data_IF_927019431311
#
_entry.id   IF_927019431311
#
_cell.length_a   1.000
_cell.length_b   1.000
_cell.length_c   1.000
_cell.angle_alpha   90.00
_cell.angle_beta   90.00
_cell.angle_gamma   90.00
#
_symmetry.space_group_name_H-M   'P 1'
#
loop_
_entity.id
_entity.type
_entity.pdbx_description
1 polymer ?
#
# COMPACT_ATOMS: atom_id res chain seq x y z
N UNK A 1 -8.87 -15.84 -19.67
CA UNK A 1 -10.62 -15.48 -19.43
C UNK A 1 -11.20 -14.29 -18.78
N UNK A 2 -12.44 -13.95 -18.81
CA UNK A 2 -13.19 -12.80 -18.10
C UNK A 2 -13.57 -12.98 -16.70
N UNK A 3 -13.68 -12.09 -15.55
CA UNK A 3 -14.87 -12.38 -14.95
C UNK A 3 -16.08 -11.84 -15.15
N UNK A 4 -16.64 -13.14 -14.61
CA UNK A 4 -18.37 -12.81 -14.84
C UNK A 4 -19.09 -11.53 -14.52
N UNK A 5 -18.61 -11.49 -13.48
CA UNK A 5 -18.90 -10.42 -12.08
C UNK A 5 -18.60 -9.13 -12.32
N UNK A 6 -17.02 -9.13 -12.53
CA UNK A 6 -16.38 -7.59 -12.80
C UNK A 6 -15.91 -7.24 -13.67
N UNK A 7 -15.78 -8.32 -15.01
CA UNK A 7 -15.32 -8.06 -16.67
C UNK A 7 -13.88 -8.07 -16.55
N UNK A 8 -12.95 -8.22 -15.58
CA UNK A 8 -11.88 -7.96 -15.49
C UNK A 8 -11.04 -9.24 -16.02
N UNK A 9 -9.67 -9.34 -16.41
CA UNK A 9 -8.90 -10.73 -17.04
C UNK A 9 -8.44 -11.45 -16.21
N UNK A 10 -8.26 -12.50 -16.68
CA UNK A 10 -8.06 -13.97 -15.02
C UNK A 10 -7.71 -15.15 -16.31
N UNK A 11 -6.75 -15.85 -15.35
CA UNK A 11 -6.51 -16.84 -15.79
C UNK A 11 -7.63 -17.75 -15.69
N UNK A 12 -7.16 -19.16 -16.85
CA UNK A 12 -8.49 -19.85 -16.82
C UNK A 12 -8.70 -21.14 -15.65
N UNK A 13 -7.39 -21.43 -15.01
CA UNK A 13 -7.43 -22.49 -13.41
C UNK A 13 -7.89 -21.52 -12.47
N UNK A 14 -7.71 -20.45 -12.06
CA UNK A 14 -8.53 -19.71 -11.29
C UNK A 14 -9.89 -20.07 -10.37
N UNK A 15 -9.57 -20.62 -9.11
CA UNK A 15 -11.02 -20.90 -8.36
C UNK A 15 -11.59 -19.80 -8.30
N UNK A 16 -11.22 -18.63 -8.14
CA UNK A 16 -11.63 -17.63 -7.76
C UNK A 16 -11.26 -16.49 -8.68
N UNK A 17 -11.99 -15.26 -8.85
CA UNK A 17 -11.74 -14.27 -9.45
C UNK A 17 -10.73 -12.94 -8.80
N UNK A 18 -8.96 -12.95 -9.26
CA UNK A 18 -8.21 -12.11 -7.92
C UNK A 18 -8.60 -10.41 -7.99
N UNK A 19 -9.16 -10.61 -8.68
CA UNK A 19 -9.92 -9.32 -8.85
C UNK A 19 -11.12 -8.57 -8.12
N UNK A 20 -11.95 -9.47 -7.56
CA UNK A 20 -13.47 -8.88 -7.16
C UNK A 20 -13.65 -10.62 -6.24
N UNK A 21 -13.21 -11.14 -6.05
CA UNK A 21 -13.01 -12.46 -5.14
C UNK A 21 -14.23 -13.74 -5.46
N UNK A 22 -15.03 -13.19 -6.87
CA UNK A 22 -16.35 -13.77 -7.83
C UNK A 22 -15.38 -15.68 -7.93
N UNK A 23 -16.24 -16.62 -7.47
CA UNK A 23 -15.85 -17.99 -7.56
C UNK A 23 -16.13 -18.46 -8.85
N UNK A 24 -15.42 -18.60 -9.45
CA UNK A 24 -15.24 -19.09 -11.22
C UNK A 24 -15.68 -20.51 -11.17
N UNK A 25 -15.72 -21.20 -10.76
CA UNK A 25 -16.12 -22.76 -10.79
C UNK A 25 -17.42 -22.98 -11.29
N UNK A 26 -18.49 -22.16 -10.92
CA UNK A 26 -19.73 -22.26 -12.11
C UNK A 26 -19.29 -21.48 -13.50
N UNK A 27 -18.21 -21.19 -14.26
CA UNK A 27 -18.38 -20.40 -15.52
C UNK A 27 -17.42 -21.01 -16.38
N UNK A 28 -16.12 -21.80 -15.83
CA UNK A 28 -15.15 -22.51 -16.65
C UNK A 28 -15.98 -23.71 -17.50
N UNK A 29 -15.25 -23.89 -18.59
CA UNK A 29 -16.29 -24.87 -19.28
C UNK A 29 -15.66 -26.37 -19.22
N UNK A 30 -16.34 -26.77 -18.13
CA UNK A 30 -16.15 -28.33 -18.25
C UNK A 30 -15.53 -28.98 -18.96
N UNK A 31 -14.65 -29.09 -18.86
CA UNK A 31 -13.70 -30.01 -19.83
C UNK A 31 -14.28 -31.47 -20.26
N UNK A 32 -14.94 -31.92 -21.37
CA UNK A 32 -15.36 -32.98 -21.45
C UNK A 32 -14.71 -34.30 -21.21
N UNK A 33 -14.06 -34.91 -19.80
CA UNK A 33 -14.24 -35.90 -19.88
C UNK A 33 -14.30 -36.81 -18.81
N UNK A 34 -15.59 -36.82 -18.77
CA UNK A 34 -16.38 -38.00 -18.11
C UNK A 34 -17.76 -38.18 -18.33
N UNK A 35 -18.37 -38.64 -19.42
CA UNK A 35 -20.14 -38.62 -19.07
C UNK A 35 -19.81 -40.31 -19.67
N UNK A 36 -20.79 -40.64 -18.51
CA UNK A 36 -21.47 -42.15 -18.56
C UNK A 36 -20.48 -42.63 -16.98
N UNK A 37 -21.73 -43.49 -15.80
CA UNK A 37 -23.22 -43.41 -16.23
C UNK A 37 -23.37 -42.91 -14.32
N UNK A 38 -24.31 -42.66 -14.22
CA UNK A 38 -25.40 -42.34 -13.12
C UNK A 38 -26.48 -43.21 -13.03
N UNK A 39 -26.32 -43.70 -12.32
CA UNK A 39 -27.21 -44.71 -11.86
C UNK A 39 -28.56 -44.19 -11.67
N UNK A 40 -29.41 -44.88 -11.64
CA UNK A 40 -31.17 -44.39 -11.98
C UNK A 40 -31.18 -44.17 -10.35
N UNK A 41 -32.12 -43.03 -9.78
CA UNK A 41 -32.63 -43.26 -8.01
C UNK A 41 -33.58 -44.05 -8.58
N UNK A 42 -33.69 -44.90 -6.99
CA UNK A 42 -35.03 -45.52 -6.96
C UNK A 42 -36.38 -44.21 -6.49
N UNK A 43 -37.54 -45.38 -6.82
CA UNK A 43 -38.81 -44.43 -6.38
C UNK A 43 -38.70 -44.06 -5.04
N UNK A 44 -39.50 -42.73 -4.57
CA UNK A 44 -39.69 -42.66 -3.16
C UNK A 44 -40.76 -43.51 -2.83
N UNK A 45 -40.83 -44.30 -1.48
CA UNK A 45 -41.52 -44.83 -0.57
C UNK A 45 -41.92 -43.70 0.43
N UNK A 46 -43.22 -44.18 0.68
CA UNK A 46 -43.81 -43.04 1.64
C UNK A 46 -43.18 -43.21 2.71
N UNK A 47 -42.73 -42.15 3.52
CA UNK A 47 -42.13 -41.98 5.27
C UNK A 47 -43.12 -42.54 5.89
N UNK A 48 -42.65 -43.85 6.84
CA UNK A 48 -42.94 -44.37 8.25
C UNK A 48 -43.77 -43.28 8.84
N UNK A 49 -45.21 -43.32 9.44
CA UNK A 49 -45.35 -42.50 10.64
C UNK A 49 -44.86 -42.55 11.84
N UNK A 50 -44.40 -41.58 12.40
CA UNK A 50 -44.20 -41.64 13.78
C UNK A 50 -45.01 -42.28 15.06
N UNK A 51 -44.68 -43.40 15.80
CA UNK A 51 -45.17 -43.93 17.25
C UNK A 51 -45.71 -42.60 17.72
N UNK A 52 -46.38 -42.36 18.38
CA UNK A 52 -47.02 -41.65 19.57
C UNK A 52 -46.53 -42.02 20.72
N UNK A 53 -45.50 -41.27 21.42
CA UNK A 53 -44.87 -41.69 22.97
C UNK A 53 -45.81 -41.53 23.82
N UNK A 54 -46.43 -42.50 25.20
CA UNK A 54 -47.42 -42.65 26.04
C UNK A 54 -46.84 -41.89 27.06
N UNK A 55 -48.28 -41.42 27.79
CA UNK A 55 -48.52 -40.70 29.06
C UNK A 55 -47.72 -41.38 30.10
N UNK A 56 -47.26 -39.99 31.04
CA UNK A 56 -46.68 -40.32 32.09
C UNK A 56 -47.19 -41.91 32.97
N UNK A 57 -45.78 -41.92 33.75
CA UNK A 57 -46.32 -42.12 35.39
C UNK A 57 -45.17 -41.38 36.31
N UNK A 58 -45.91 -40.76 37.47
CA UNK A 58 -45.02 -39.87 38.26
C UNK A 58 -44.32 -40.54 39.22
N UNK A 59 -43.16 -39.96 39.65
CA UNK A 59 -42.76 -40.50 41.24
C UNK A 59 -41.70 -39.07 41.51
N UNK A 60 -41.13 -38.77 42.69
CA UNK A 60 -41.54 -38.39 43.54
C UNK A 60 -41.01 -36.74 44.17
N UNK A 61 -41.61 -36.23 44.79
CA UNK A 61 -40.96 -34.75 45.16
C UNK A 61 -40.47 -34.68 46.86
N UNK A 62 -38.65 -34.32 46.39
CA UNK A 62 -37.91 -34.20 47.35
C UNK A 62 -37.39 -32.58 47.12
N UNK A 63 -36.87 -32.43 48.74
CA UNK A 63 -37.37 -30.91 49.39
C UNK A 63 -36.55 -29.95 48.52
N UNK A 64 -37.08 -28.92 49.56
CA UNK A 64 -36.80 -27.41 49.09
C UNK A 64 -35.29 -26.87 49.69
N UNK A 65 -34.32 -26.93 48.82
CA UNK A 65 -33.26 -26.30 49.77
C UNK A 65 -33.80 -24.60 49.53
N UNK A 66 -32.55 -24.12 50.63
CA UNK A 66 -33.10 -22.60 50.80
C UNK A 66 -32.12 -21.64 50.24
N UNK A 67 -32.58 -20.39 49.26
CA UNK A 67 -31.73 -19.54 48.70
C UNK A 67 -31.24 -18.74 49.63
N UNK A 68 -30.01 -18.35 48.67
CA UNK A 68 -28.94 -17.87 49.70
C UNK A 68 -29.61 -16.39 49.63
N UNK A 69 -29.12 -15.55 50.81
CA UNK A 69 -29.49 -14.28 50.99
C UNK A 69 -28.47 -13.00 50.01
N UNK A 70 -29.41 -12.60 49.35
CA UNK A 70 -28.67 -11.77 48.11
C UNK A 70 -27.95 -10.73 49.28
N UNK A 71 -26.94 -9.96 49.41
CA UNK A 71 -26.25 -9.36 49.46
C UNK A 71 -26.52 -7.94 48.89
N UNK A 72 -26.72 -7.01 49.64
CA UNK A 72 -27.41 -5.61 49.42
C UNK A 72 -26.36 -4.76 48.49
N UNK A 73 -26.13 -4.77 47.26
CA UNK A 73 -25.60 -3.96 46.55
C UNK A 73 -25.09 -2.26 47.42
N UNK A 74 -24.22 -1.56 47.72
CA UNK A 74 -24.47 -0.08 48.19
C UNK A 74 -24.77 1.02 47.01
N UNK A 75 -25.70 1.93 47.89
CA UNK A 75 -26.55 2.91 47.36
C UNK A 75 -25.85 3.78 46.61
N UNK A 76 -25.85 3.94 45.85
CA UNK A 76 -24.93 4.99 44.76
C UNK A 76 -25.36 6.50 45.43
N UNK A 77 -24.89 7.79 45.33
CA UNK A 77 -24.87 9.18 45.28
C UNK A 77 -26.00 9.65 44.68
N UNK A 78 -26.89 10.31 44.84
CA UNK A 78 -27.78 10.88 43.97
C UNK A 78 -27.09 12.00 43.44
N UNK A 79 -26.61 11.90 42.05
CA UNK A 79 -26.71 12.81 40.75
C UNK A 79 -27.79 14.41 40.89
N UNK A 80 -27.33 15.68 40.98
CA UNK A 80 -28.37 16.58 40.80
C UNK A 80 -29.22 16.61 39.11
N UNK A 81 -29.92 16.50 39.37
CA UNK A 81 -30.80 16.64 37.84
C UNK A 81 -30.13 18.35 37.12
N UNK A 82 -30.18 18.06 35.59
CA UNK A 82 -29.51 19.48 35.16
C UNK A 82 -30.61 20.02 34.88
N UNK A 83 -31.11 21.43 35.24
CA UNK A 83 -31.85 22.14 34.75
C UNK A 83 -32.18 21.96 33.49
N UNK A 84 -33.19 22.38 32.83
CA UNK A 84 -33.70 22.02 31.60
C UNK A 84 -33.16 23.67 31.08
N UNK A 85 -32.57 24.16 30.21
CA UNK A 85 -32.05 25.32 29.34
C UNK A 85 -33.38 25.06 28.31
N UNK A 86 -34.22 26.42 28.23
CA UNK A 86 -35.00 26.01 27.28
C UNK A 86 -34.16 26.28 25.72
N UNK A 87 -34.48 25.52 25.13
CA UNK A 87 -34.08 25.52 23.35
C UNK A 87 -34.56 26.90 23.01
N UNK A 88 -32.89 27.36 22.13
CA UNK A 88 -33.13 28.68 21.73
C UNK A 88 -34.20 28.36 20.30
N UNK A 89 -34.81 29.42 19.90
CA UNK A 89 -35.48 29.25 18.72
C UNK A 89 -35.22 29.37 17.56
N UNK A 90 -35.34 28.94 16.47
CA UNK A 90 -34.53 28.43 14.94
C UNK A 90 -35.15 29.65 14.62
N UNK A 91 -33.73 30.18 13.99
CA UNK A 91 -34.15 31.11 13.25
C UNK A 91 -34.83 30.74 11.64
N UNK A 92 -35.57 31.86 11.51
CA UNK A 92 -36.29 32.12 10.34
C UNK A 92 -35.14 31.12 8.60
N UNK A 93 -35.62 30.62 7.85
CA UNK A 93 -35.33 30.24 6.82
C UNK A 93 -35.02 31.75 5.61
N UNK A 94 -34.27 31.63 5.02
CA UNK A 94 -33.58 32.94 4.48
C UNK A 94 -34.71 32.59 3.08
N UNK A 95 -35.24 33.58 2.49
CA UNK A 95 -36.45 33.82 1.46
C UNK A 95 -35.04 32.99 0.03
N UNK A 96 -35.60 32.58 -0.81
CA UNK A 96 -35.19 31.73 -2.08
C UNK A 96 -35.67 33.09 -2.69
N UNK A 97 -33.90 33.67 -3.28
CA UNK A 97 -33.74 33.94 -4.21
C UNK A 97 -34.40 33.44 -5.72
N UNK A 98 -35.53 34.21 -6.59
CA UNK A 98 -35.59 33.86 -8.08
C UNK A 98 -34.25 33.51 -8.99
N UNK A 99 -34.65 31.93 -9.48
CA UNK A 99 -33.73 31.26 -10.16
C UNK A 99 -33.05 32.45 -11.55
N UNK A 100 -31.49 32.83 -11.45
CA UNK A 100 -31.80 33.10 -13.05
C UNK A 100 -32.15 32.71 -14.25
N UNK A 101 -32.95 33.04 -15.34
CA UNK A 101 -33.01 32.36 -16.45
C UNK A 101 -32.58 32.06 -17.27
N UNK A 102 -32.76 30.82 -17.57
CA UNK A 102 -31.37 30.12 -18.44
C UNK A 102 -31.66 30.96 -20.01
N UNK A 103 -30.59 30.79 -20.08
CA UNK A 103 -30.09 31.37 -21.81
C UNK A 103 -30.78 30.48 -23.16
N UNK A 104 -31.42 31.14 -23.93
CA UNK A 104 -31.93 30.32 -25.00
C UNK A 104 -30.67 29.76 -25.71
N UNK A 105 -31.45 28.45 -26.08
CA UNK A 105 -30.24 27.72 -27.26
C UNK A 105 -30.05 28.33 -28.41
N UNK A 106 -28.90 28.20 -28.99
CA UNK A 106 -28.84 28.54 -30.58
C UNK A 106 -29.24 27.79 -31.46
N UNK A 107 -29.63 28.95 -32.22
CA UNK A 107 -30.67 28.44 -33.51
C UNK A 107 -29.76 27.20 -34.82
N UNK A 108 -30.11 26.24 -35.20
CA UNK A 108 -29.67 25.02 -35.86
C UNK A 108 -28.69 26.17 -37.31
N UNK A 109 -27.61 25.39 -37.44
CA UNK A 109 -27.11 26.52 -38.68
C UNK A 109 -27.44 25.14 -39.99
N UNK A 110 -27.95 25.61 -41.20
CA UNK A 110 -28.45 24.91 -42.10
C UNK A 110 -27.28 23.94 -42.97
N UNK A 111 -27.99 23.00 -43.08
CA UNK A 111 -26.91 22.09 -44.27
C UNK A 111 -27.23 22.64 -45.70
N UNK A 112 -25.78 22.71 -46.34
CA UNK A 112 -25.89 22.91 -47.57
C UNK A 112 -25.88 21.64 -48.36
N UNK A 113 -27.13 21.37 -49.48
CA UNK A 113 -27.10 20.63 -50.54
C UNK A 113 -26.42 19.83 -51.67
N UNK A 114 -25.85 19.26 -52.31
CA UNK A 114 -25.55 18.14 -52.72
C UNK A 114 -25.99 18.22 -54.16
N UNK A 115 -24.53 19.30 -55.58
CA UNK A 115 -25.79 18.41 -56.61
C UNK A 115 -25.27 17.22 -57.12
N UNK A 116 -25.97 16.93 -57.75
CA UNK A 116 -26.41 15.88 -58.66
C UNK A 116 -25.81 15.22 -59.93
N UNK A 117 -25.61 13.58 -60.08
CA UNK A 117 -25.48 12.74 -61.06
C UNK A 117 -23.92 13.26 -62.11
N UNK A 118 -23.50 12.00 -62.32
CA UNK A 118 -23.20 11.43 -63.86
C UNK A 118 -23.28 9.57 -63.77
N UNK A 119 -24.24 8.44 -64.28
CA UNK A 119 -24.00 7.76 -64.61
C UNK A 119 -23.45 6.13 -64.81
N UNK A 120 -24.15 5.69 -64.23
CA UNK A 120 -23.82 3.78 -64.20
C UNK A 120 -23.50 3.17 -65.80
N UNK A 121 -23.24 2.54 -65.85
CA UNK A 121 -23.66 1.22 -66.17
C UNK A 121 -23.09 0.15 -65.23
N UNK A 122 -23.78 -1.04 -64.43
CA UNK A 122 -24.11 -2.78 -64.61
C UNK A 122 -23.11 -3.22 -65.02
N UNK A 123 -22.89 -4.54 -64.31
CA UNK A 123 -22.77 -5.81 -64.41
C UNK A 123 -22.55 -6.83 -63.33
N UNK A 124 -23.31 -7.66 -63.35
CA UNK A 124 -23.42 -8.53 -61.92
C UNK A 124 -22.57 -9.97 -61.56
N UNK A 125 -21.81 -10.00 -60.65
CA UNK A 125 -22.00 -11.85 -60.56
C UNK A 125 -20.75 -12.05 -59.64
N UNK A 126 -21.48 -12.54 -58.37
CA UNK A 126 -20.52 -13.81 -57.44
C UNK A 126 -19.49 -13.93 -57.34
N UNK A 127 -18.82 -14.64 -56.09
CA UNK A 127 -18.09 -15.42 -55.43
C UNK A 127 -16.24 -15.48 -55.07
N UNK A 128 -16.78 -15.02 -53.87
CA UNK A 128 -15.04 -15.79 -53.12
C UNK A 128 -14.38 -16.89 -53.61
N UNK A 129 -13.24 -17.57 -53.29
CA UNK A 129 -11.79 -16.90 -52.69
C UNK A 129 -10.97 -17.33 -53.93
N UNK A 130 -10.05 -16.76 -53.08
CA UNK A 130 -8.56 -17.73 -53.81
C UNK A 130 -7.25 -16.85 -53.40
N UNK A 131 -6.38 -17.14 -52.73
CA UNK A 131 -5.11 -17.25 -52.24
C UNK A 131 -3.95 -16.92 -53.24
N UNK A 132 -2.92 -16.39 -52.95
CA UNK A 132 -1.50 -17.36 -53.51
C UNK A 132 -0.85 -17.36 -51.97
N UNK A 133 -0.37 -18.22 -51.81
CA UNK A 133 1.16 -18.92 -51.31
C UNK A 133 2.11 -18.41 -52.75
N UNK A 134 3.35 -18.74 -52.70
CA UNK A 134 4.41 -18.53 -51.56
C UNK A 134 5.86 -18.44 -52.39
N UNK A 135 6.90 -18.23 -51.08
CA UNK A 135 8.13 -18.12 -51.49
C UNK A 135 9.17 -17.15 -51.55
N UNK A 136 10.01 -16.63 -50.53
CA UNK A 136 11.12 -17.68 -49.88
C UNK A 136 11.89 -17.40 -49.02
N UNK A 137 11.99 -18.27 -47.36
CA UNK A 137 12.93 -18.91 -47.04
C UNK A 137 14.09 -17.89 -46.28
N UNK A 138 14.16 -18.37 -44.81
CA UNK A 138 15.23 -18.88 -43.86
C UNK A 138 15.79 -17.26 -43.36
N UNK A 139 15.84 -17.05 -41.99
CA UNK A 139 15.87 -17.82 -41.00
C UNK A 139 17.99 -18.32 -40.29
N UNK A 140 17.39 -17.19 -39.70
CA UNK A 140 18.69 -17.73 -38.13
C UNK A 140 18.70 -16.54 -36.81
N UNK A 141 18.33 -17.23 -35.92
CA UNK A 141 18.15 -16.69 -34.88
C UNK A 141 19.72 -16.13 -33.93
N UNK A 142 19.83 -14.92 -33.16
CA UNK A 142 20.72 -14.58 -32.45
C UNK A 142 20.17 -14.46 -31.24
N UNK A 143 20.48 -14.97 -30.15
CA UNK A 143 20.31 -15.11 -28.60
C UNK A 143 21.29 -13.91 -27.95
N UNK A 144 20.78 -12.67 -27.09
CA UNK A 144 21.04 -12.36 -26.32
C UNK A 144 21.02 -12.19 -24.46
N UNK A 145 22.06 -12.98 -24.40
CA UNK A 145 22.77 -13.43 -23.36
C UNK A 145 23.71 -12.53 -23.19
N UNK A 146 24.14 -11.86 -21.97
CA UNK A 146 25.30 -10.95 -21.87
C UNK A 146 25.18 -9.79 -21.44
N UNK A 147 23.64 -9.44 -20.43
CA UNK A 147 23.35 -8.35 -19.76
C UNK A 147 23.51 -8.45 -18.43
N UNK A 148 22.94 -9.47 -17.98
CA UNK A 148 22.54 -9.58 -16.70
C UNK A 148 23.88 -9.91 -15.54
N UNK A 149 24.91 -10.96 -16.24
CA UNK A 149 26.70 -11.20 -15.82
C UNK A 149 26.79 -9.60 -15.42
N UNK A 150 26.78 -8.66 -16.06
CA UNK A 150 27.21 -7.46 -15.82
C UNK A 150 27.18 -6.66 -14.67
N UNK A 151 25.65 -6.59 -14.46
CA UNK A 151 24.57 -6.11 -13.44
C UNK A 151 25.08 -6.62 -11.88
N UNK A 152 25.10 -8.14 -11.92
CA UNK A 152 25.69 -8.82 -10.67
C UNK A 152 26.63 -8.50 -10.43
N UNK A 153 27.46 -8.68 -11.59
CA UNK A 153 28.87 -7.97 -11.01
C UNK A 153 29.66 -6.52 -10.19
N UNK A 154 28.62 -5.84 -10.95
CA UNK A 154 28.97 -4.00 -10.62
C UNK A 154 27.96 -4.09 -9.22
N UNK A 155 27.08 -5.02 -8.98
CA UNK A 155 26.04 -4.53 -7.65
C UNK A 155 26.58 -5.36 -6.49
N UNK A 156 27.43 -6.25 -6.97
CA UNK A 156 28.23 -7.06 -5.85
C UNK A 156 29.63 -6.27 -4.85
N UNK A 157 30.31 -5.27 -6.70
CA UNK A 157 31.49 -4.80 -6.12
C UNK A 157 31.19 -3.43 -5.48
N UNK A 158 29.83 -2.63 -5.53
CA UNK A 158 29.47 -1.63 -4.50
C UNK A 158 29.23 -2.07 -3.56
N UNK A 159 28.57 -3.34 -3.10
CA UNK A 159 28.17 -4.11 -1.96
C UNK A 159 29.32 -3.93 -0.88
N UNK A 160 30.23 -4.61 -1.63
CA UNK A 160 31.76 -4.44 -1.19
C UNK A 160 32.48 -3.42 -0.95
N UNK A 161 32.49 -2.09 -1.47
CA UNK A 161 32.99 -1.56 -1.19
C UNK A 161 32.13 -0.33 -0.02
N UNK A 162 30.97 -0.43 -0.16
CA UNK A 162 29.95 0.37 1.00
C UNK A 162 29.87 -0.51 2.37
N UNK A 163 30.41 -1.88 2.48
CA UNK A 163 30.55 -2.97 3.90
C UNK A 163 32.14 -1.96 4.10
N UNK A 164 33.29 -1.86 3.02
CA UNK A 164 34.16 -1.59 3.69
C UNK A 164 34.69 -0.44 4.35
N UNK A 165 33.57 0.74 3.88
CA UNK A 165 33.58 2.03 4.01
C UNK A 165 32.64 2.02 5.68
N UNK A 166 31.77 1.04 5.86
CA UNK A 166 31.47 1.17 7.35
C UNK A 166 32.13 0.43 8.13
N UNK A 167 32.82 -0.59 7.54
CA UNK A 167 33.56 -1.50 8.66
C UNK A 167 34.99 -0.82 8.76
N UNK A 168 35.68 -0.10 8.09
CA UNK A 168 36.73 0.93 8.22
C UNK A 168 36.30 2.24 8.99
N UNK A 169 35.32 2.94 8.86
CA UNK A 169 34.25 4.17 9.36
C UNK A 169 33.90 3.91 10.69
N UNK A 170 34.36 3.51 11.70
CA UNK A 170 34.38 3.59 12.90
C UNK A 170 35.38 3.40 13.74
N UNK A 171 36.56 4.35 13.89
CA UNK A 171 37.19 4.65 14.89
C UNK A 171 37.50 5.57 15.59
N UNK A 172 36.33 6.02 16.30
CA UNK A 172 36.61 7.45 16.94
C UNK A 172 37.31 7.30 18.47
N UNK A 173 38.69 7.51 18.52
CA UNK A 173 39.40 7.73 19.45
C UNK A 173 38.88 8.44 20.86
N UNK A 174 38.55 7.70 22.04
CA UNK A 174 38.22 8.65 23.62
C UNK A 174 39.68 8.96 23.66
N UNK A 175 39.62 10.47 23.92
CA UNK A 175 40.59 11.17 25.32
C UNK A 175 40.27 12.34 25.37
N UNK A 176 39.93 13.71 26.28
CA UNK A 176 39.63 13.51 28.00
C UNK A 176 39.72 14.34 28.33
N UNK A 177 38.35 14.31 29.94
CA UNK A 177 38.06 15.00 30.83
C UNK A 177 38.51 16.62 31.36
N UNK A 178 37.20 16.98 31.66
CA UNK A 178 37.61 17.79 33.09
C UNK A 178 37.02 19.37 32.96
N UNK A 179 35.49 19.18 33.65
CA UNK A 179 36.10 20.41 35.01
C UNK A 179 36.17 21.74 35.09
N UNK A 180 35.66 22.91 34.98
CA UNK A 180 34.99 22.84 36.09
C UNK A 180 34.69 24.88 36.34
N UNK A 181 33.33 25.12 36.95
CA UNK A 181 33.20 26.17 37.19
C UNK A 181 32.54 27.66 36.44
N UNK A 182 32.02 28.83 36.83
CA UNK A 182 31.27 29.50 37.47
C UNK A 182 30.97 30.75 36.86
N UNK A 183 29.72 31.50 37.03
CA UNK A 183 29.20 32.68 37.20
C UNK A 183 29.86 33.83 36.48
N UNK A 184 29.11 34.60 35.43
CA UNK A 184 29.08 36.19 35.85
C UNK A 184 29.68 36.89 37.07
N UNK A 185 29.87 38.21 36.64
CA UNK A 185 29.70 39.29 36.88
C UNK A 185 30.37 40.20 36.10
N UNK A 186 29.58 41.27 35.88
CA UNK A 186 30.14 42.79 35.26
C UNK A 186 31.14 44.11 36.38
N UNK A 187 31.98 44.73 35.69
CA UNK A 187 31.84 46.57 35.93
C UNK A 187 32.70 47.18 35.90
N UNK A 188 32.90 48.05 35.15
CA UNK A 188 33.52 48.93 34.80
C UNK A 188 35.11 49.16 36.03
N UNK A 189 35.96 49.87 35.33
CA UNK A 189 36.44 51.14 35.27
C UNK A 189 38.08 51.56 34.56
N UNK A 190 37.51 52.93 34.05
CA UNK A 190 38.62 54.21 34.04
C UNK A 190 40.31 53.41 33.31
N UNK A 191 40.51 54.17 32.54
CA UNK A 191 42.04 54.94 32.77
C UNK A 191 43.03 55.00 33.62
N UNK A 192 44.37 54.79 33.00
CA UNK A 192 45.71 55.75 32.65
C UNK A 192 46.39 55.52 31.95
N UNK A 193 47.12 56.67 31.12
CA UNK A 193 48.12 56.65 30.37
C UNK A 193 49.56 56.56 30.83
N UNK A 194 50.47 56.39 30.09
CA UNK A 194 52.13 56.02 29.95
C UNK A 194 52.50 55.65 28.47
N UNK A 195 52.86 56.78 28.53
CA UNK A 195 54.28 56.76 27.44
C UNK A 195 54.86 55.50 27.11
N UNK A 196 55.12 55.19 25.86
CA UNK A 196 56.57 54.39 25.21
C UNK A 196 56.84 54.85 23.67
N UNK A 197 57.42 55.62 23.68
CA UNK A 197 58.21 55.78 21.88
C UNK A 197 58.16 54.62 21.38
N UNK A 198 58.14 54.40 19.83
CA UNK A 198 58.59 53.08 19.29
C UNK A 198 59.54 53.64 18.82
N UNK A 199 60.52 52.77 19.06
CA UNK A 199 62.01 52.90 18.29
C UNK A 199 61.45 52.42 16.54
N UNK A 200 62.26 53.14 15.91
CA UNK A 200 61.82 52.71 14.06
C UNK A 200 62.64 51.86 13.95
N UNK A 201 62.15 50.56 13.01
CA UNK A 201 62.96 49.37 12.61
C UNK A 201 62.53 49.90 11.54
N UNK A 202 63.54 49.52 9.76
CA UNK A 202 63.24 50.11 8.74
C UNK A 202 62.53 48.61 7.93
N UNK A 203 61.52 49.21 7.84
CA UNK A 203 60.76 48.62 6.75
C UNK A 203 61.17 48.05 5.50
N UNK A 204 60.80 46.22 5.42
CA UNK A 204 61.14 46.16 4.49
C UNK A 204 60.17 45.21 3.59
N UNK A 205 60.03 46.03 2.32
CA UNK A 205 58.84 45.98 1.64
C UNK A 205 59.17 44.46 1.24
N UNK A 206 58.18 43.31 1.49
CA UNK A 206 57.73 41.98 0.97
C UNK A 206 56.71 42.66 -0.13
N UNK A 207 57.37 41.69 -0.90
CA UNK A 207 55.85 42.02 -2.13
C UNK A 207 55.59 40.83 -2.33
N UNK A 208 54.09 40.87 -1.72
CA UNK A 208 53.30 39.67 -1.50
C UNK A 208 53.08 38.91 -2.60
N UNK A 209 53.54 37.73 -3.11
CA UNK A 209 53.63 37.01 -4.65
C UNK A 209 52.21 36.73 -4.36
N UNK A 210 51.46 36.77 -5.93
CA UNK A 210 50.42 36.54 -6.05
C UNK A 210 49.37 35.41 -5.52
N UNK A 211 48.44 35.71 -4.72
CA UNK A 211 47.66 34.41 -4.21
C UNK A 211 47.42 33.23 -5.34
N UNK A 212 47.56 32.16 -5.34
CA UNK A 212 47.02 31.49 -6.71
C UNK A 212 45.68 31.53 -6.81
N UNK A 213 44.88 31.73 -7.74
CA UNK A 213 43.49 32.19 -8.50
C UNK A 213 42.92 30.53 -7.68
N UNK A 214 41.43 30.82 -7.16
CA UNK A 214 41.02 29.63 -6.25
C UNK A 214 40.50 28.78 -7.71
N UNK A 215 41.24 27.17 -7.77
CA UNK A 215 41.02 26.92 -8.93
C UNK A 215 39.30 26.48 -8.50
N UNK A 216 38.50 26.61 -9.59
CA UNK A 216 37.00 26.45 -9.61
C UNK A 216 36.80 24.99 -9.28
N UNK A 217 35.74 24.98 -7.80
CA UNK A 217 35.08 24.07 -7.16
C UNK A 217 34.34 23.30 -8.41
N UNK A 218 34.88 21.50 -8.37
CA UNK A 218 33.86 21.16 -9.53
C UNK A 218 32.42 21.11 -9.21
N UNK A 219 31.87 21.40 -10.60
CA UNK A 219 30.44 21.45 -10.67
C UNK A 219 29.59 20.06 -10.02
N UNK A 220 28.83 20.28 -9.30
CA UNK A 220 28.23 18.90 -8.76
C UNK A 220 27.27 18.21 -9.86
N UNK A 221 27.74 17.13 -10.03
CA UNK A 221 26.90 16.28 -10.93
C UNK A 221 24.97 16.14 -10.63
N UNK A 222 24.17 16.34 -11.88
CA UNK A 222 22.76 16.77 -11.45
C UNK A 222 22.21 15.18 -11.10
N UNK A 223 21.74 15.54 -10.20
CA UNK A 223 20.43 14.19 -10.69
C UNK A 223 19.51 13.65 -11.18
N UNK A 224 18.88 12.37 -11.38
CA UNK A 224 17.56 12.09 -11.77
C UNK A 224 16.73 11.43 -10.99
N UNK A 225 15.11 11.79 -10.75
CA UNK A 225 14.51 11.07 -10.45
C UNK A 225 13.38 10.57 -11.33
N UNK A 226 13.11 8.94 -10.86
CA UNK A 226 12.38 8.59 -12.29
C UNK A 226 10.81 8.67 -11.24
N UNK A 227 10.00 9.07 -10.85
CA UNK A 227 8.48 8.62 -10.52
C UNK A 227 7.73 7.36 -11.36
N UNK A 228 7.29 6.58 -10.78
CA UNK A 228 6.28 5.18 -11.49
C UNK A 228 5.05 5.47 -10.82
N UNK A 229 3.78 5.22 -11.48
CA UNK A 229 2.83 5.35 -10.86
C UNK A 229 2.22 4.08 -11.31
N UNK A 230 1.42 3.35 -10.42
CA UNK A 230 1.12 2.06 -11.05
C UNK A 230 -0.18 1.73 -9.88
N UNK A 231 -1.56 0.83 -10.26
CA UNK A 231 -2.64 1.06 -9.62
C UNK A 231 -2.49 -0.59 -9.10
N UNK A 232 -2.80 -0.26 -7.58
CA UNK A 232 -2.50 -1.91 -6.79
C UNK A 232 -3.39 -2.39 -7.01
N UNK A 233 -4.37 -2.04 -7.30
CA UNK A 233 -5.58 -2.62 -7.66
C UNK A 233 -5.78 -3.89 -8.81
N UNK A 234 -5.05 -2.97 -10.10
CA UNK A 234 -5.07 -3.87 -11.28
C UNK A 234 -3.77 -4.39 -11.34
N UNK A 235 -2.53 -4.41 -10.36
CA UNK A 235 -1.12 -4.97 -10.64
C UNK A 235 -1.21 -6.66 -10.84
N UNK A 236 -1.66 -7.00 -10.12
CA UNK A 236 -2.04 -8.84 -10.56
C UNK A 236 -3.54 -8.78 -11.26
N UNK A 237 -3.95 -8.04 -11.94
CA UNK A 237 -4.78 -8.30 -13.06
C UNK A 237 -4.29 -8.99 -14.48
N UNK A 238 -4.41 -9.94 -14.87
CA UNK A 238 -3.27 -10.46 -16.10
C UNK A 238 -4.39 -9.13 -17.27
N UNK A 239 -3.52 -8.59 -18.14
CA UNK A 239 -4.00 -7.94 -19.39
C UNK A 239 -4.62 -6.91 -18.43
N UNK A 240 -4.62 -6.36 -17.32
CA UNK A 240 -5.25 -4.54 -17.11
C UNK A 240 -4.07 -3.96 -17.43
N UNK A 241 -3.99 -2.56 -17.27
CA UNK A 241 -2.60 -2.06 -17.16
C UNK A 241 -2.66 -1.13 -15.97
N UNK A 242 -1.67 -1.64 -15.50
CA UNK A 242 -1.61 -1.32 -13.77
C UNK A 242 -0.86 -0.21 -13.60
N UNK A 243 -0.22 0.42 -14.97
CA UNK A 243 0.42 2.16 -15.37
C UNK A 243 -0.51 2.63 -15.26
N UNK A 244 -0.77 3.50 -14.40
CA UNK A 244 -1.59 5.04 -13.96
C UNK A 244 -1.17 5.74 -14.77
N UNK A 245 -1.72 5.91 -16.23
CA UNK A 245 -1.65 6.69 -16.90
C UNK A 245 -2.54 8.45 -16.49
N UNK A 246 -1.67 9.48 -16.94
CA UNK A 246 -2.78 10.97 -16.20
C UNK A 246 -2.22 11.41 -14.64
N UNK A 247 -1.79 10.77 -14.28
CA UNK A 247 -1.39 10.50 -12.69
C UNK A 247 -0.45 12.19 -12.90
N UNK A 248 -0.80 12.88 -11.89
CA UNK A 248 -0.55 14.28 -11.75
C UNK A 248 0.66 13.91 -10.24
N UNK A 249 1.71 14.24 -10.48
CA UNK A 249 3.40 14.17 -10.03
C UNK A 249 3.53 15.57 -9.27
N UNK A 250 3.95 16.18 -8.16
CA UNK A 250 4.24 17.29 -7.70
C UNK A 250 5.37 16.55 -6.67
N UNK A 251 6.46 17.41 -6.83
CA UNK A 251 7.63 17.68 -5.81
C UNK A 251 8.00 19.01 -5.36
N UNK A 252 8.26 18.39 -4.01
CA UNK A 252 8.69 19.27 -2.94
C UNK A 252 10.17 19.65 -2.83
N UNK A 253 10.73 20.27 -2.75
CA UNK A 253 12.21 20.14 -2.06
C UNK A 253 11.51 20.19 -0.33
N UNK A 254 12.71 19.11 0.35
CA UNK A 254 12.46 18.67 1.64
C UNK A 254 11.16 18.05 1.87
N UNK A 255 10.64 18.61 3.49
CA UNK A 255 9.39 17.64 3.95
C UNK A 255 8.47 18.58 4.31
N UNK A 256 8.71 19.71 3.52
CA UNK A 256 6.87 20.63 3.78
C UNK A 256 6.48 20.87 2.41
N UNK A 257 5.21 20.31 2.40
CA UNK A 257 4.22 20.99 1.13
C UNK A 257 3.51 21.79 1.48
N UNK A 258 3.21 22.63 2.30
CA UNK A 258 2.85 23.75 1.81
C UNK A 258 3.41 24.58 1.26
N UNK A 259 2.65 25.00 -0.07
CA UNK A 259 2.66 25.80 -0.85
C UNK A 259 2.80 25.44 -2.28
N UNK A 260 3.95 26.14 -3.51
CA UNK A 260 3.50 25.58 -5.15
C UNK A 260 4.73 24.43 -4.41
N UNK A 261 4.82 23.78 -5.32
CA UNK A 261 5.94 22.87 -5.93
C UNK A 261 6.62 22.95 -6.72
N UNK A 262 8.23 22.42 -6.14
CA UNK A 262 9.23 22.71 -7.40
C UNK A 262 8.92 22.26 -7.94
N UNK A 263 8.72 21.10 -8.35
CA UNK A 263 8.45 20.40 -10.04
C UNK A 263 7.08 20.04 -9.94
N UNK A 264 5.97 19.94 -11.04
CA UNK A 264 5.00 19.57 -11.45
C UNK A 264 4.85 18.83 -12.71
N UNK A 265 4.28 17.44 -12.94
CA UNK A 265 4.60 16.79 -13.94
C UNK A 265 3.23 15.97 -14.23
N UNK A 266 2.97 15.24 -15.38
CA UNK A 266 1.95 14.26 -15.76
C UNK A 266 2.33 13.49 -16.28
N UNK A 267 2.41 11.83 -15.46
CA UNK A 267 2.59 10.68 -15.95
C UNK A 267 1.75 10.33 -17.20
N UNK A 268 2.58 10.44 -18.40
CA UNK A 268 1.71 9.63 -19.64
C UNK A 268 1.37 8.05 -19.98
N UNK A 269 2.19 7.34 -19.32
CA UNK A 269 2.25 6.15 -19.54
C UNK A 269 2.62 5.12 -18.19
N UNK A 270 2.42 6.40 -17.07
CA UNK A 270 2.85 5.66 -15.69
C UNK A 270 3.92 6.19 -15.28
N UNK A 271 4.91 6.77 -15.91
CA UNK A 271 6.54 7.52 -15.51
C UNK A 271 6.29 9.04 -15.84
N UNK A 272 7.09 9.55 -14.88
CA UNK A 272 7.88 10.60 -15.35
C UNK A 272 9.17 10.81 -14.84
N UNK A 273 10.31 11.25 -15.62
CA UNK A 273 11.77 11.62 -15.30
C UNK A 273 11.88 13.36 -14.90
N UNK A 274 12.50 13.66 -13.83
CA UNK A 274 13.01 14.89 -13.64
C UNK A 274 13.90 15.10 -13.50
N UNK A 275 14.77 15.87 -14.46
CA UNK A 275 16.61 15.87 -14.69
C UNK A 275 17.04 16.80 -13.99
N UNK A 276 18.19 16.79 -14.16
CA UNK A 276 19.02 18.35 -13.75
C UNK A 276 18.38 18.44 -12.15
N UNK A 277 18.32 17.36 -11.53
CA UNK A 277 18.38 17.73 -9.57
C UNK A 277 19.16 18.34 -8.97
N UNK A 278 18.83 18.87 -7.87
CA UNK A 278 20.02 19.13 -7.04
C UNK A 278 20.08 18.03 -6.17
N UNK A 279 21.52 17.32 -5.33
CA UNK A 279 20.83 16.74 -4.05
C UNK A 279 20.35 16.98 -3.18
N UNK A 280 20.11 15.82 -2.59
CA UNK A 280 18.99 16.59 -1.67
C UNK A 280 17.93 15.87 -1.33
N UNK A 281 17.18 15.79 0.27
CA UNK A 281 15.44 15.53 0.30
C UNK A 281 14.47 16.09 -0.40
N UNK A 282 13.56 15.31 -1.07
CA UNK A 282 12.35 15.78 -1.49
C UNK A 282 11.01 15.15 -1.08
N UNK A 283 10.14 15.74 -1.08
CA UNK A 283 8.48 14.79 -1.35
C UNK A 283 8.16 14.80 -2.47
N UNK A 284 7.72 14.06 -2.60
CA UNK A 284 6.93 13.56 -4.35
C UNK A 284 5.36 13.29 -3.52
N UNK A 285 4.43 13.71 -4.41
CA UNK A 285 2.99 13.01 -4.43
C UNK A 285 2.11 12.94 -5.11
N UNK A 286 1.87 11.75 -5.78
CA UNK A 286 0.97 11.76 -6.73
C UNK A 286 -0.39 11.90 -6.54
N UNK A 287 -1.51 12.11 -7.71
CA UNK A 287 -2.38 12.26 -7.23
C UNK A 287 -3.17 11.77 -9.05
N UNK A 288 -4.59 11.28 -8.32
CA UNK A 288 -4.79 10.96 -9.82
C UNK A 288 -6.84 10.35 -9.13
N UNK A 289 -7.39 11.12 -10.01
CA UNK A 289 -9.06 11.09 -9.63
C UNK A 289 -9.29 9.62 -9.74
N UNK A 290 -10.20 9.46 -8.58
CA UNK A 290 -10.75 7.90 -8.18
C UNK A 290 -9.85 6.81 -7.42
N UNK A 291 -8.83 7.32 -6.82
CA UNK A 291 -7.06 6.91 -6.14
C UNK A 291 -6.82 7.59 -5.09
N UNK A 292 -6.85 7.12 -4.10
CA UNK A 292 -6.05 7.54 -2.84
C UNK A 292 -4.64 8.09 -3.05
N UNK A 293 -5.03 9.32 -3.12
CA UNK A 293 -3.13 10.20 -3.12
C UNK A 293 -2.14 9.62 -1.87
N UNK A 294 -1.36 9.45 -2.75
CA UNK A 294 0.27 8.87 -1.71
C UNK A 294 1.29 9.74 -1.70
N UNK A 295 2.09 10.07 -0.85
CA UNK A 295 3.19 10.19 -0.91
C UNK A 295 3.99 9.80 0.11
N UNK A 296 5.47 10.09 -0.86
CA UNK A 296 6.47 9.39 -0.41
C UNK A 296 8.38 10.44 -0.12
N UNK A 297 8.77 11.10 0.47
CA UNK A 297 10.24 11.12 0.80
C UNK A 297 11.31 10.40 0.21
N UNK A 298 11.90 11.03 -0.20
CA UNK A 298 13.43 10.09 -1.57
C UNK A 298 14.50 11.58 -0.98
N UNK A 299 15.11 10.51 -1.10
CA UNK A 299 16.72 11.37 -0.59
C UNK A 299 17.53 11.03 -2.64
N UNK A 300 18.47 11.88 -2.94
CA UNK A 300 19.20 12.06 -4.28
C UNK A 300 20.41 12.45 -3.63
N UNK A 301 21.46 11.86 -3.85
CA UNK A 301 22.76 12.29 -3.80
C UNK A 301 23.55 12.65 -5.55
N UNK A 302 24.53 13.45 -5.20
CA UNK A 302 24.90 13.91 -6.76
C UNK A 302 25.26 12.97 -7.51
N UNK A 303 24.93 13.07 -9.03
CA UNK A 303 24.93 12.14 -10.19
C UNK A 303 23.86 11.04 -9.73
N UNK A 304 23.07 11.03 -8.71
CA UNK A 304 22.10 9.74 -9.17
C UNK A 304 21.26 9.37 -9.82
N UNK A 305 20.42 8.20 -10.04
CA UNK A 305 19.12 8.40 -11.06
C UNK A 305 18.54 7.23 -10.05
N UNK A 306 17.46 8.40 -9.44
CA UNK A 306 16.27 7.11 -8.53
C UNK A 306 15.29 6.67 -8.80
N UNK A 307 14.73 5.60 -8.37
CA UNK A 307 13.43 5.05 -9.32
C UNK A 307 12.77 5.13 -8.02
N UNK A 308 11.12 5.48 -7.88
CA UNK A 308 10.26 5.59 -6.80
C UNK A 308 9.02 5.27 -7.54
N UNK A 309 8.38 3.82 -6.92
CA UNK A 309 7.18 3.50 -7.66
C UNK A 309 6.04 3.90 -6.17
N UNK A 310 5.04 4.00 -6.46
CA UNK A 310 3.78 4.61 -5.81
C UNK A 310 2.85 3.57 -6.54
N UNK A 311 2.37 2.58 -5.21
CA UNK A 311 1.30 1.86 -5.72
C UNK A 311 -0.07 2.38 -5.36
N UNK A 312 -0.72 2.88 -5.98
CA UNK A 312 -1.92 3.81 -5.14
C UNK A 312 -3.20 2.58 -5.42
N UNK A 313 -3.86 2.93 -4.63
CA UNK A 313 -5.44 2.55 -4.27
C UNK A 313 -6.12 2.88 -4.79
N UNK A 314 -7.10 2.36 -4.95
CA UNK A 314 -8.60 2.65 -6.03
C UNK A 314 -9.57 3.22 -4.74
N UNK A 315 -10.03 4.41 -4.81
CA UNK A 315 -11.20 4.89 -3.89
C UNK A 315 -12.03 3.87 -3.24
N UNK A 316 -12.45 3.98 -2.09
CA UNK A 316 -13.64 2.52 -1.80
C UNK A 316 -14.74 3.62 -2.06
N UNK A 317 -15.74 3.19 -3.07
CA UNK A 317 -16.79 3.47 -3.15
C UNK A 317 -18.25 3.21 -1.93
N UNK A 318 -17.49 2.14 -0.62
CA UNK A 318 -18.66 1.39 -0.02
C UNK A 318 -18.23 1.78 1.39
N UNK A 319 -18.60 2.95 2.09
CA UNK A 319 -18.62 3.51 4.03
C UNK A 319 -17.81 2.61 4.86
N UNK A 320 -18.62 1.19 4.30
CA UNK A 320 -18.21 -0.23 5.37
C UNK A 320 -16.81 -0.77 4.72
N UNK A 321 -16.25 -0.47 3.60
CA UNK A 321 -15.15 -1.32 3.12
C UNK A 321 -14.38 -0.74 3.57
N UNK A 322 -12.91 -1.45 3.43
CA UNK A 322 -11.76 -1.31 4.02
C UNK A 322 -10.02 -2.19 2.97
N UNK A 323 -9.71 -1.51 2.84
CA UNK A 323 -8.02 -1.87 2.51
C UNK A 323 -7.36 -2.30 4.33
N UNK A 324 -6.63 -3.39 3.88
CA UNK A 324 -5.36 -3.43 4.70
C UNK A 324 -4.30 -3.64 4.03
N UNK A 325 -3.79 -2.33 4.18
CA UNK A 325 -2.30 -1.93 2.96
C UNK A 325 -0.98 -2.03 3.39
N UNK A 326 -0.32 -3.31 3.54
CA UNK A 326 1.43 -3.30 3.77
C UNK A 326 2.17 -2.46 3.12
N UNK A 327 3.24 -2.28 2.74
CA UNK A 327 4.17 -1.69 2.47
C UNK A 327 5.84 -1.67 3.40
N UNK A 328 6.68 -2.20 2.56
CA UNK A 328 8.15 -2.08 2.66
C UNK A 328 9.00 -2.28 1.32
N UNK A 329 10.28 -1.65 2.04
CA UNK A 329 12.01 -1.70 1.06
C UNK A 329 12.35 -2.88 1.39
N UNK A 330 13.25 -3.23 0.51
CA UNK A 330 14.51 -4.76 0.04
C UNK A 330 13.14 -5.99 -0.50
N UNK A 331 14.49 -6.62 0.05
CA UNK A 331 14.17 -8.03 -1.16
C UNK A 331 13.29 -9.13 -0.31
N UNK A 332 12.67 -9.04 0.74
CA UNK A 332 11.78 -9.89 1.44
C UNK A 332 10.37 -10.19 0.78
N UNK A 333 10.22 -11.05 0.65
CA UNK A 333 8.89 -11.90 -0.05
C UNK A 333 7.71 -12.19 1.30
N UNK A 334 7.14 -11.18 1.63
CA UNK A 334 6.70 -11.22 2.81
C UNK A 334 5.05 -11.10 2.40
N UNK A 335 3.88 -12.18 3.13
CA UNK A 335 2.87 -12.25 3.41
C UNK A 335 2.00 -11.47 4.65
N UNK A 336 0.54 -11.02 3.92
CA UNK A 336 -0.13 -10.42 4.58
C UNK A 336 -1.99 -11.55 4.97
N UNK A 337 -1.91 -12.05 5.83
CA UNK A 337 -2.82 -12.81 6.21
C UNK A 337 -3.87 -12.32 7.26
N UNK A 338 -4.82 -12.53 7.02
CA UNK A 338 -6.51 -12.05 8.32
C UNK A 338 -6.72 -13.86 8.84
N UNK A 339 -6.84 -13.81 10.27
CA UNK A 339 -8.05 -14.66 10.56
C UNK A 339 -9.24 -14.38 10.83
N UNK A 340 -10.26 -14.63 10.40
CA UNK A 340 -11.71 -14.57 10.14
C UNK A 340 -12.44 -15.60 11.38
N UNK A 341 -12.29 -14.74 12.85
CA UNK A 341 -13.12 -15.42 13.70
C UNK A 341 -14.44 -16.14 13.62
N UNK A 342 -14.89 -15.27 12.67
CA UNK A 342 -16.99 -16.03 11.96
C UNK A 342 -16.47 -17.41 11.53
N UNK A 343 -15.85 -17.48 10.30
CA UNK A 343 -15.42 -18.60 9.92
C UNK A 343 -14.59 -19.47 10.32
N UNK A 344 -13.61 -19.27 11.03
CA UNK A 344 -12.53 -19.73 11.36
C UNK A 344 -11.77 -20.27 10.50
N UNK A 345 -11.13 -19.25 9.66
CA UNK A 345 -10.92 -19.33 8.81
C UNK A 345 -9.66 -18.02 8.05
N UNK A 346 -8.41 -18.39 7.58
CA UNK A 346 -7.48 -17.72 7.31
C UNK A 346 -7.86 -17.11 5.90
N UNK A 347 -7.46 -15.69 5.89
CA UNK A 347 -7.20 -15.48 4.29
C UNK A 347 -5.62 -15.18 3.99
N UNK A 348 -5.14 -16.25 2.97
CA UNK A 348 -4.18 -16.02 2.48
C UNK A 348 -3.76 -16.20 0.76
N UNK A 349 -2.67 -15.86 0.35
CA UNK A 349 -2.79 -16.58 -1.06
C UNK A 349 -2.95 -17.12 -1.57
N UNK A 350 -2.95 -18.75 -1.12
CA UNK A 350 -3.69 -19.83 -0.79
C UNK A 350 -5.27 -19.92 -0.33
N UNK A 351 -5.74 -19.32 0.11
CA UNK A 351 -7.29 -18.99 0.55
C UNK A 351 -7.30 -18.14 0.52
N UNK A 352 -7.57 -17.79 -0.87
CA UNK A 352 -7.29 -15.97 -1.22
C UNK A 352 -8.82 -15.40 -0.76
N UNK A 353 -9.68 -15.66 -0.22
CA UNK A 353 -11.35 -15.38 0.03
C UNK A 353 -11.60 -16.26 1.30
N UNK A 354 -12.05 -15.67 1.92
CA UNK A 354 -13.53 -16.08 3.11
C UNK A 354 -15.19 -16.13 2.74
N UNK A 355 -15.58 -16.93 3.75
CA UNK A 355 -16.90 -17.03 3.70
C UNK A 355 -17.82 -15.45 3.61
N UNK A 356 -16.72 -14.13 4.22
CA UNK A 356 -17.28 -13.15 4.01
C UNK A 356 -17.10 -12.28 3.27
N UNK A 357 -16.51 -12.91 2.14
CA UNK A 357 -15.89 -12.21 0.79
C UNK A 357 -14.58 -10.95 1.48
N UNK A 358 -13.78 -11.50 2.53
CA UNK A 358 -12.82 -10.68 2.47
C UNK A 358 -11.86 -11.19 1.97
N UNK A 359 -11.06 -10.96 1.26
CA UNK A 359 -9.95 -11.52 0.27
C UNK A 359 -8.53 -10.25 0.27
N UNK A 360 -8.12 -11.19 0.13
CA UNK A 360 -6.08 -11.03 -0.73
C UNK A 360 -5.80 -10.94 -1.69
N UNK A 361 -5.39 -9.33 -1.92
CA UNK A 361 -4.81 -8.96 -3.71
C UNK A 361 -3.17 -9.60 -3.85
N UNK A 362 -3.50 -11.19 -4.81
CA UNK A 362 -2.19 -11.60 -4.73
C UNK A 362 -1.27 -12.01 -4.03
N UNK A 363 0.00 -12.07 -4.83
CA UNK A 363 0.99 -12.23 -3.63
C UNK A 363 2.17 -11.84 -4.37
N UNK A 364 2.47 -10.70 -3.86
CA UNK A 364 3.45 -9.35 -4.19
C UNK A 364 5.00 -10.20 -3.71
N UNK A 365 6.25 -10.35 -4.57
CA UNK A 365 7.96 -10.80 -4.37
C UNK A 365 8.24 -9.86 -3.47
N UNK A 366 9.47 -10.49 -3.35
CA UNK A 366 10.74 -9.57 -3.21
C UNK A 366 11.12 -8.51 -4.01
N UNK A 367 10.60 -7.96 -5.75
CA UNK A 367 10.74 -6.90 -6.24
C UNK A 367 9.88 -5.94 -6.10
N UNK A 368 8.59 -6.36 -5.18
CA UNK A 368 7.79 -5.48 -4.95
C UNK A 368 7.00 -5.19 -3.62
N UNK A 369 7.84 -4.10 -2.72
CA UNK A 369 7.26 -4.34 -1.69
C UNK A 369 5.91 -3.63 -1.01
N UNK A 370 4.87 -4.88 -1.32
CA UNK A 370 3.37 -4.09 -1.29
C UNK A 370 2.58 -5.50 -1.10
N UNK A 371 1.61 -5.17 0.12
CA UNK A 371 0.61 -6.53 -0.15
C UNK A 371 -0.42 -6.16 0.71
N UNK A 372 -1.65 -6.36 -0.02
CA UNK A 372 -3.31 -5.68 0.16
C UNK A 372 -4.14 -6.32 0.74
N UNK A 373 -4.92 -6.62 1.22
CA UNK A 373 -6.81 -7.07 1.42
C UNK A 373 -7.50 -6.42 1.43
N UNK A 374 -8.56 -6.67 1.28
CA UNK A 374 -9.97 -5.94 0.92
C UNK A 374 -10.62 -6.91 2.07
N UNK A 375 -11.21 -5.89 2.69
CA UNK A 375 -12.44 -6.45 3.73
C UNK A 375 -13.80 -5.84 3.36
N UNK A 376 -14.98 -6.17 2.81
CA UNK A 376 -16.18 -5.79 2.64
C UNK A 376 -17.32 -4.58 3.42
N UNK A 377 -17.17 -5.56 4.89
CA UNK A 377 -17.55 -4.72 5.94
C UNK A 377 -16.67 -5.20 7.75
N UNK A 378 -16.07 -4.05 7.40
CA UNK A 378 -15.29 -3.47 8.42
C UNK A 378 -15.88 -3.31 10.14
N UNK A 379 -17.06 -3.08 10.18
CA UNK A 379 -18.29 -2.40 10.96
C UNK A 379 -18.71 -3.91 11.47
N UNK A 380 -18.47 -4.76 11.05
CA UNK A 380 -19.19 -6.68 11.41
C UNK A 380 -18.46 -6.47 12.91
N UNK A 381 -19.48 -6.94 13.67
CA UNK A 381 -19.10 -7.75 14.79
C UNK A 381 -18.30 -8.40 14.97
N UNK A 382 -17.00 -9.03 14.01
CA UNK A 382 -16.71 -10.48 14.18
C UNK A 382 -14.98 -9.94 14.49
N UNK A 383 -13.79 -10.55 14.99
CA UNK A 383 -12.90 -10.03 14.99
C UNK A 383 -12.01 -11.05 13.77
N UNK A 384 -11.37 -9.52 13.66
CA UNK A 384 -10.61 -9.99 12.12
C UNK A 384 -8.84 -9.53 12.44
N UNK A 385 -8.24 -10.69 12.58
CA UNK A 385 -6.26 -10.73 13.16
C UNK A 385 -5.67 -10.45 12.03
N UNK A 386 -5.02 -9.72 11.92
CA UNK A 386 -4.19 -9.35 10.60
C UNK A 386 -2.87 -9.68 11.22
N UNK A 387 -2.14 -10.46 10.39
CA UNK A 387 -1.03 -11.42 10.79
C UNK A 387 0.31 -10.65 9.27
N UNK A 388 1.32 -10.15 9.39
CA UNK A 388 2.29 -10.35 8.63
C UNK A 388 3.53 -11.00 8.54
N UNK A 389 4.28 -11.63 7.73
CA UNK A 389 4.60 -12.99 7.48
C UNK A 389 5.84 -13.09 7.00
N UNK A 390 7.48 -13.49 7.36
CA UNK A 390 8.16 -13.54 6.78
C UNK A 390 8.22 -15.23 6.41
N UNK A 391 7.48 -15.88 5.29
CA UNK A 391 7.21 -17.48 4.87
C UNK A 391 8.70 -18.13 4.98
N UNK A 392 10.21 -17.44 4.32
CA UNK A 392 11.17 -17.89 3.92
C UNK A 392 11.27 -18.23 5.68
N UNK A 393 11.96 -16.96 6.44
CA UNK A 393 12.21 -17.17 8.05
C UNK A 393 11.20 -17.92 8.29
N UNK A 394 10.52 -18.27 8.28
CA UNK A 394 9.74 -19.49 9.26
C UNK A 394 9.92 -20.67 8.60
N UNK A 395 9.63 -21.06 7.42
CA UNK A 395 10.86 -22.09 7.01
C UNK A 395 11.85 -22.46 7.34
N UNK A 396 12.59 -21.54 7.51
CA UNK A 396 14.23 -21.78 7.11
C UNK A 396 14.53 -21.73 9.04
N UNK A 397 13.51 -21.42 10.08
CA UNK A 397 13.24 -21.37 11.69
C UNK A 397 14.36 -20.57 11.82
N UNK A 398 14.61 -19.38 11.51
CA UNK A 398 15.40 -18.26 11.72
C UNK A 398 15.09 -17.26 11.76
N UNK A 399 15.51 -15.66 12.42
CA UNK A 399 14.83 -14.61 12.61
C UNK A 399 14.77 -13.64 11.24
N UNK A 400 13.73 -12.69 11.19
CA UNK A 400 13.43 -11.66 10.32
C UNK A 400 14.08 -10.81 10.36
N UNK A 401 14.24 -9.98 9.02
CA UNK A 401 14.06 -8.74 9.46
C UNK A 401 13.67 -8.15 8.87
N UNK A 402 12.31 -8.41 8.77
CA UNK A 402 11.74 -7.81 7.77
C UNK A 402 10.67 -6.10 8.51
N UNK A 403 11.19 -5.52 9.63
CA UNK A 403 10.92 -4.28 10.19
C UNK A 403 11.96 -3.55 9.73
N UNK A 404 13.45 -3.77 9.36
CA UNK A 404 14.50 -2.92 9.31
C UNK A 404 13.91 -2.07 8.30
N UNK A 405 13.36 -2.34 7.47
CA UNK A 405 12.95 -1.89 6.08
C UNK A 405 11.66 -0.94 6.10
N UNK A 406 11.22 -0.63 6.98
CA UNK A 406 10.46 0.44 7.02
C UNK A 406 8.76 -0.40 6.57
N UNK A 407 8.48 -1.16 7.34
CA UNK A 407 7.35 -1.82 6.88
C UNK A 407 6.22 -1.47 7.75
N UNK A 408 5.07 -1.16 6.67
CA UNK A 408 4.40 -0.14 7.31
C UNK A 408 2.87 -0.57 6.89
N UNK A 409 2.25 -0.72 7.92
CA UNK A 409 0.53 -1.40 7.88
C UNK A 409 -0.35 -0.14 7.94
N UNK A 410 -1.09 -0.48 7.04
CA UNK A 410 -2.11 1.05 6.46
C UNK A 410 -4.05 0.06 7.21
N UNK A 411 -4.51 0.98 7.78
CA UNK A 411 -6.26 0.65 7.07
C UNK A 411 -6.72 1.50 7.01
N UNK A 412 -7.68 1.68 5.93
CA UNK A 412 -7.93 2.45 4.73
C UNK A 412 -9.23 2.40 4.57
N UNK A 413 -10.19 3.19 4.70
CA UNK A 413 -11.63 3.25 4.16
C UNK A 413 -12.13 4.16 3.24
N UNK A 414 -13.07 4.72 3.20
CA UNK A 414 -14.05 5.86 2.47
C UNK A 414 -13.90 6.64 2.76
N UNK A 415 -13.34 6.84 3.89
CA UNK A 415 -12.67 8.18 5.06
C UNK A 415 -11.35 8.73 4.71
N UNK A 416 -10.56 7.79 4.27
CA UNK A 416 -8.73 7.79 4.36
C UNK A 416 -8.25 6.88 5.19
N UNK A 417 -7.32 7.04 5.36
CA UNK A 417 -6.68 6.55 6.65
C UNK A 417 -7.26 6.16 7.78
N UNK A 418 -7.36 5.58 8.12
CA UNK A 418 -7.90 4.88 10.16
C UNK A 418 -6.94 4.45 10.94
N UNK A 419 -5.67 3.96 10.67
CA UNK A 419 -4.57 3.20 11.20
C UNK A 419 -3.34 3.46 10.15
N UNK A 420 -2.09 3.82 10.67
CA UNK A 420 -1.12 3.75 10.19
C UNK A 420 0.14 3.73 11.44
N UNK A 421 0.89 2.43 10.96
CA UNK A 421 1.84 2.15 11.95
C UNK A 421 2.94 1.73 10.80
N UNK A 422 4.08 2.22 11.54
CA UNK A 422 5.87 1.63 11.13
C UNK A 422 5.80 0.51 11.77
N UNK A 423 6.62 -0.93 11.64
CA UNK A 423 6.93 -1.67 12.55
C UNK A 423 7.97 -1.30 13.67
N UNK A 424 8.36 -2.29 14.50
CA UNK A 424 9.24 -1.59 15.28
C UNK A 424 10.56 -2.13 14.65
N UNK A 425 11.63 -1.78 14.09
CA UNK A 425 12.62 -2.18 13.62
C UNK A 425 13.66 -2.50 14.18
N UNK A 426 13.71 -2.25 15.50
CA UNK A 426 14.61 -3.14 16.53
C UNK A 426 14.22 -5.15 17.09
N UNK A 427 12.68 -5.40 16.07
CA UNK A 427 12.55 -6.48 16.39
C UNK A 427 12.73 -7.30 15.24
N UNK A 428 12.87 -8.88 15.36
CA UNK A 428 13.25 -9.30 14.23
C UNK A 428 12.30 -11.37 13.98
N UNK A 429 11.25 -10.77 14.74
CA UNK A 429 9.95 -11.82 14.20
C UNK A 429 9.63 -11.97 13.31
N UNK A 430 10.01 -13.49 12.77
CA UNK A 430 9.29 -14.19 11.58
C UNK A 430 7.97 -14.11 11.24
N UNK A 431 7.29 -13.54 12.68
CA UNK A 431 5.68 -12.96 12.41
C UNK A 431 5.19 -11.69 13.19
N UNK A 432 4.60 -11.23 12.58
CA UNK A 432 4.07 -9.98 12.96
C UNK A 432 2.79 -9.80 13.85
N UNK A 433 2.01 -9.30 14.56
CA UNK A 433 0.16 -9.07 14.92
C UNK A 433 0.36 -8.16 14.72
N UNK A 434 0.11 -7.08 13.66
CA UNK A 434 0.22 -5.73 13.86
C UNK A 434 -1.24 -4.75 14.89
N UNK A 435 -2.39 -5.57 14.48
CA UNK A 435 -4.05 -5.68 15.21
C UNK A 435 -4.79 -6.43 14.80
N UNK A 436 -6.07 -6.15 15.85
CA UNK A 436 -7.47 -7.04 15.11
C UNK A 436 -8.19 -5.92 14.62
N UNK A 437 -9.30 -6.06 14.27
CA UNK A 437 -10.07 -5.52 13.84
C UNK A 437 -11.68 -5.94 14.10
N UNK A 438 -12.11 -5.47 15.01
CA UNK A 438 -13.77 -5.62 15.68
C UNK A 438 -14.92 -4.50 15.53
N UNK A 439 -15.68 -4.56 14.96
CA UNK A 439 -16.91 -3.39 14.94
C UNK A 439 -16.61 -2.08 14.18
N UNK A 440 -15.86 -2.29 13.58
CA UNK A 440 -14.69 -1.21 13.07
C UNK A 440 -13.53 -0.45 13.66
N UNK A 441 -13.76 -0.84 14.75
CA UNK A 441 -12.29 -0.68 15.43
C UNK A 441 -11.19 -1.58 15.43
N UNK A 442 -9.99 -0.57 15.20
CA UNK A 442 -8.35 -1.28 15.06
C UNK A 442 -8.17 -0.97 16.30
N UNK A 443 -7.53 -2.54 16.96
CA UNK A 443 -6.95 -3.02 18.46
C UNK A 443 -5.83 -3.65 18.42
N UNK A 444 -5.16 -2.65 19.07
CA UNK A 444 -3.68 -3.55 19.54
C UNK A 444 -3.24 -4.48 20.67
N UNK A 445 -4.30 -4.13 21.27
CA UNK A 445 -4.53 -4.95 22.81
C UNK A 445 -4.33 -6.83 22.38
N UNK A 446 -3.02 -6.97 21.42
CA UNK A 446 -3.13 -8.43 20.77
C UNK A 446 -2.51 -9.50 21.47
N UNK A 447 -1.63 -8.75 22.94
CA UNK A 447 -0.75 -9.54 23.72
C UNK A 447 0.74 -9.15 22.92
N UNK A 448 1.75 -9.94 22.82
CA UNK A 448 2.72 -10.32 22.14
C UNK A 448 2.27 -9.67 20.73
N UNK A 449 2.92 -8.85 20.24
CA UNK A 449 2.68 -8.73 18.54
C UNK A 449 4.31 -9.12 17.55
N UNK A 450 5.44 -9.30 18.65
CA UNK A 450 6.00 -10.08 17.74
C UNK A 450 6.61 -11.34 18.30
N UNK A 451 6.08 -12.35 17.27
CA UNK A 451 5.94 -14.02 17.60
C UNK A 451 7.70 -14.61 16.61
N UNK A 452 8.18 -15.14 18.02
CA UNK A 452 9.20 -15.76 17.46
C UNK A 452 9.29 -17.58 18.05
N UNK A 453 8.35 -17.66 18.24
CA UNK A 453 7.78 -19.38 18.43
C UNK A 453 6.41 -20.06 18.06
N UNK A 454 6.35 -20.53 16.75
CA UNK A 454 5.29 -20.64 16.06
C UNK A 454 4.48 -21.98 16.19
N UNK A 455 5.26 -22.73 17.41
CA UNK A 455 4.55 -23.68 17.79
C UNK A 455 2.85 -23.69 18.23
N UNK A 456 2.43 -22.57 18.53
CA UNK A 456 0.90 -22.35 18.72
C UNK A 456 0.03 -21.67 17.63
N UNK A 457 1.14 -21.59 16.65
CA UNK A 457 0.19 -20.93 15.32
C UNK A 457 -0.02 -22.12 14.34
N UNK A 458 -0.15 -23.03 14.28
CA UNK A 458 -0.40 -24.24 13.52
C UNK A 458 -0.31 -24.35 11.78
N UNK A 459 -1.51 -22.94 11.87
CA UNK A 459 -1.22 -22.54 10.07
C UNK A 459 -0.02 -22.28 9.25
N UNK A 460 0.80 -22.23 9.70
CA UNK A 460 1.72 -21.27 9.55
C UNK A 460 2.96 -22.30 8.82
N UNK A 461 2.36 -23.95 9.52
CA UNK A 461 3.08 -25.43 8.39
C UNK A 461 2.57 -25.52 7.61
N UNK A 462 1.80 -24.77 6.71
CA UNK A 462 1.71 -23.83 5.07
C UNK A 462 3.00 -23.81 4.65
N UNK A 463 3.40 -22.38 5.33
CA UNK A 463 5.03 -21.69 5.14
C UNK A 463 5.79 -22.74 5.07
N UNK A 464 6.27 -23.48 6.19
CA UNK A 464 7.38 -24.50 6.35
C UNK A 464 7.24 -25.78 4.93
N UNK A 465 6.04 -26.08 4.29
CA UNK A 465 6.28 -26.65 2.87
C UNK A 465 6.47 -26.13 1.78
N UNK A 466 6.13 -24.90 1.61
CA UNK A 466 6.56 -24.03 0.52
C UNK A 466 8.36 -23.88 0.10
#
# INVERSE_FOLDING_TARGET
>A
MFCPKCGGKIKEDNKFCPLCGAELAGFLPKTAAEAEVKPAAPAQEPAPAQPATPAQESAPAQPATPAPAQESAPAQPAAPAPAQDKAPAQPAAPAQDKAPAQPAAPAQSIQPTAPAQSTQPTAHAKQQPTQPAAGSNSGSGKKVIGLIIGIVAAVVVIAAIVGAVIFFGNKDDDDDKRADKDKTEDVDDKDDDKDAEPTEEPVVEVTEAPTPEPTPEPTPAPAELIVKAYSANNFFSEGASYNLTGTNVFVYEGTNTEGEPDYTARAEDGTVSIHDMEAGEYTVICERDGYYMQEQTVSLEEGDTVDVSFYMLAELADEKAAYVYLTWEGDQDLDLCLFNSKWKQYVTIETPKDGADEFVYGDNNAAIGFEMLYIPDITASVSRTVYVVDPKAIREGVESGMENDGLRIRVITSSGVIYDEIADDEKTSPLFIPFYIYGGEIRTDVGDRYMYDMSNYGWTKEYEKR
#
